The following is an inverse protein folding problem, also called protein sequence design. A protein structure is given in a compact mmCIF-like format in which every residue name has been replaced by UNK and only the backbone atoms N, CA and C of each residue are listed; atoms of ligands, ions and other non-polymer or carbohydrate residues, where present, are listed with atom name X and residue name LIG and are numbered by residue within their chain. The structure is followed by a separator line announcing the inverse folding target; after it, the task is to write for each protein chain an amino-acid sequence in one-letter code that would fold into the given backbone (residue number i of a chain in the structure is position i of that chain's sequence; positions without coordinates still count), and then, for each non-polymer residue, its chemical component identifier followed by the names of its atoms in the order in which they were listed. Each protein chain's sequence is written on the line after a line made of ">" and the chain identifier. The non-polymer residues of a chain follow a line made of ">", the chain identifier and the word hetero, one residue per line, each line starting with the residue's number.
data_IF_454559840907
#
_entry.id   IF_454559840907
#
_cell.length_a   1.000
_cell.length_b   1.000
_cell.length_c   1.000
_cell.angle_alpha   90.00
_cell.angle_beta   90.00
_cell.angle_gamma   90.00
#
_symmetry.space_group_name_H-M   'P 1'
#
loop_
_entity.id
_entity.type
_entity.pdbx_description
1 polymer ?
#
# COMPACT_ATOMS: atom_id res chain seq x y z
N UNK A 1 -0.69 -8.08 -0.83
CA UNK A 1 -0.01 -6.60 -1.19
C UNK A 1 -0.46 -5.79 -2.41
N UNK A 2 -0.20 -4.69 -2.18
CA UNK A 2 -0.41 -3.81 -3.38
C UNK A 2 0.59 -3.37 -4.50
N UNK A 3 0.16 -3.82 -5.99
CA UNK A 3 1.19 -3.53 -6.57
C UNK A 3 0.86 -2.41 -7.69
N UNK A 4 1.52 -1.38 -7.61
CA UNK A 4 1.50 -0.25 -9.06
C UNK A 4 2.48 -0.06 -9.33
N UNK A 5 2.27 0.09 -11.12
CA UNK A 5 3.33 0.91 -11.77
C UNK A 5 3.47 2.09 -12.38
N UNK A 6 4.49 3.00 -11.91
CA UNK A 6 4.31 4.48 -13.16
C UNK A 6 5.57 4.78 -13.55
N UNK A 7 5.55 4.47 -14.77
CA UNK A 7 6.74 4.30 -15.37
C UNK A 7 7.59 5.37 -15.83
N UNK A 8 8.55 5.33 -16.24
CA UNK A 8 9.86 5.91 -16.13
C UNK A 8 9.83 7.40 -14.53
N UNK A 9 9.40 7.64 -13.31
CA UNK A 9 8.84 8.42 -12.65
C UNK A 9 10.14 8.60 -11.62
N UNK A 10 10.95 8.75 -10.57
CA UNK A 10 12.09 8.70 -9.67
C UNK A 10 11.56 7.95 -8.28
N UNK A 11 11.81 7.75 -8.04
CA UNK A 11 11.13 7.17 -6.79
C UNK A 11 10.71 7.68 -5.81
N UNK A 12 10.86 9.03 -5.39
CA UNK A 12 10.04 10.34 -4.97
C UNK A 12 9.01 10.76 -5.39
N UNK A 13 8.90 10.84 -6.83
CA UNK A 13 7.48 10.91 -7.36
C UNK A 13 6.22 9.83 -6.94
N UNK A 14 7.28 8.55 -7.01
CA UNK A 14 6.22 7.70 -7.20
C UNK A 14 5.96 7.13 -6.08
N UNK A 15 6.93 7.96 -4.57
CA UNK A 15 6.42 8.15 -3.07
C UNK A 15 5.05 9.61 -2.83
N UNK A 16 5.28 10.65 -3.16
CA UNK A 16 4.58 10.96 -3.21
C UNK A 16 2.93 11.28 -3.98
N UNK A 17 3.06 10.65 -4.85
CA UNK A 17 1.91 10.60 -5.86
C UNK A 17 1.16 8.90 -5.50
N UNK A 18 1.81 7.97 -5.35
CA UNK A 18 1.34 7.01 -5.12
C UNK A 18 1.20 5.77 -4.12
N UNK A 19 2.68 5.80 -3.70
CA UNK A 19 2.61 4.88 -2.25
C UNK A 19 2.00 5.80 -1.15
N UNK A 20 2.68 7.29 -0.92
CA UNK A 20 1.63 7.67 0.31
C UNK A 20 0.74 7.85 0.52
N UNK A 21 -0.30 8.16 -0.32
CA UNK A 21 -1.46 8.16 -0.73
C UNK A 21 -2.27 6.97 -0.40
N UNK A 22 -1.83 6.13 -0.99
CA UNK A 22 -2.29 4.38 -1.13
C UNK A 22 -2.06 3.95 0.54
N UNK A 23 -0.84 4.24 0.90
CA UNK A 23 -0.64 3.51 2.58
C UNK A 23 -1.62 4.45 3.05
N UNK A 24 -1.92 5.77 3.68
CA UNK A 24 -2.64 6.36 3.86
C UNK A 24 -3.74 5.98 3.77
N UNK A 25 -4.55 5.95 2.89
CA UNK A 25 -5.90 5.51 2.46
C UNK A 25 -6.11 4.07 3.45
N UNK A 26 -4.86 3.07 3.23
CA UNK A 26 -5.01 1.62 4.05
C UNK A 26 -4.75 1.56 5.37
N UNK A 27 -4.49 3.15 6.05
CA UNK A 27 -4.49 2.63 7.89
C UNK A 27 -5.96 2.47 8.05
N UNK A 28 -7.06 2.76 7.23
CA UNK A 28 -8.40 3.16 7.94
C UNK A 28 -8.83 1.70 7.23
N UNK A 29 -8.49 1.10 6.84
CA UNK A 29 -9.00 -0.05 6.48
C UNK A 29 -9.15 -1.19 8.03
N UNK A 30 -10.54 -1.46 8.38
CA UNK A 30 -10.84 -2.62 9.45
C UNK A 30 -9.67 -3.93 9.56
N UNK A 31 -9.49 -3.68 10.73
CA UNK A 31 -8.53 -4.87 11.20
C UNK A 31 -6.97 -5.17 10.49
N UNK A 32 -6.83 -3.81 9.99
CA UNK A 32 -5.04 -3.67 9.58
C UNK A 32 -4.34 -3.13 10.75
N UNK A 33 -3.44 -4.12 10.85
CA UNK A 33 -2.84 -4.12 12.36
C UNK A 33 -1.39 -3.14 11.73
N UNK A 34 -1.01 -3.38 10.70
CA UNK A 34 0.47 -2.49 10.17
C UNK A 34 0.00 -2.31 8.40
N UNK A 35 0.21 -1.14 7.96
CA UNK A 35 0.57 -0.65 6.80
C UNK A 35 2.49 -0.58 6.18
N UNK A 36 2.92 -0.73 5.30
CA UNK A 36 4.29 -0.50 4.85
C UNK A 36 4.19 -0.43 3.20
N UNK A 37 4.67 0.78 2.79
CA UNK A 37 5.08 1.36 2.04
C UNK A 37 6.44 1.52 1.05
N UNK A 38 6.71 0.80 -0.23
CA UNK A 38 7.92 1.25 -0.59
C UNK A 38 7.64 1.69 -1.86
N UNK A 39 8.92 2.49 -2.26
CA UNK A 39 9.03 3.06 -3.61
C UNK A 39 10.40 3.16 -4.35
N UNK A 40 9.87 2.70 -5.43
CA UNK A 40 11.03 2.02 -6.15
C UNK A 40 11.09 2.72 -8.06
N UNK A 41 11.97 2.92 -8.27
CA UNK A 41 12.00 3.89 -9.80
C UNK A 41 10.85 3.09 -10.83
N UNK A 42 9.91 3.29 -11.10
CA UNK A 42 8.50 3.33 -11.80
C UNK A 42 7.85 2.73 -11.08
N UNK A 43 7.50 2.04 -9.57
CA UNK A 43 7.07 0.73 -8.92
C UNK A 43 6.81 1.22 -7.64
N UNK A 44 5.63 0.98 -7.14
CA UNK A 44 4.58 1.50 -5.83
C UNK A 44 4.92 -0.13 -5.32
N UNK A 45 4.79 -0.39 -3.81
CA UNK A 45 4.79 -1.84 -3.37
C UNK A 45 4.07 -1.47 -1.58
N UNK A 46 2.41 -1.45 -1.45
CA UNK A 46 2.12 -1.39 -0.55
C UNK A 46 1.67 -2.86 0.44
N UNK A 47 2.24 -3.63 1.62
CA UNK A 47 1.69 -4.54 2.16
C UNK A 47 0.89 -3.75 3.58
N UNK A 48 -0.15 -4.40 3.58
CA UNK A 48 -1.33 -4.62 4.77
C UNK A 48 -1.13 -5.79 5.40
N UNK A 49 -1.04 -5.56 6.43
CA UNK A 49 -0.73 -6.53 7.43
C UNK A 49 -2.08 -6.60 8.52
N UNK A 50 -3.12 -7.33 8.28
CA UNK A 50 -4.08 -7.65 9.34
C UNK A 50 -4.22 -8.69 10.40
N UNK A 51 -4.87 -8.64 11.32
CA UNK A 51 -5.14 -9.51 12.52
C UNK A 51 -5.24 -10.70 12.03
N UNK A 52 -4.82 -11.95 12.53
CA UNK A 52 -5.28 -13.54 12.38
C UNK A 52 -6.64 -13.72 12.57
N UNK A 53 -7.48 -13.14 13.13
CA UNK A 53 -8.61 -13.16 13.05
C UNK A 53 -9.75 -12.21 12.49
N UNK A 54 -8.91 -11.57 10.84
CA UNK A 54 -9.45 -10.49 10.56
C UNK A 54 -10.25 -12.02 9.30
N UNK A 55 -11.39 -11.64 8.86
CA UNK A 55 -12.09 -12.32 7.80
C UNK A 55 -11.22 -12.03 6.26
N UNK A 56 -10.53 -12.50 5.65
CA UNK A 56 -9.72 -12.57 4.59
C UNK A 56 -10.56 -11.70 3.46
N UNK A 57 -12.08 -12.22 3.28
CA UNK A 57 -13.23 -11.04 2.50
C UNK A 57 -12.95 -9.79 2.54
N UNK A 58 -13.45 -8.96 3.97
CA UNK A 58 -13.18 -7.60 4.48
C UNK A 58 -11.52 -7.57 3.80
N UNK A 59 -10.68 -8.36 4.29
CA UNK A 59 -9.49 -7.68 4.01
C UNK A 59 -9.13 -7.47 2.65
N UNK A 60 -9.98 -7.47 1.51
CA UNK A 60 -9.38 -7.62 -0.04
C UNK A 60 -10.88 -6.43 -0.53
N UNK A 61 -11.77 -6.06 -0.16
CA UNK A 61 -13.15 -5.12 -0.10
C UNK A 61 -12.23 -3.40 -0.05
#
# INVERSE_FOLDING_TARGET
>A
MIKTSFPGQAPQVVEDQITYPLTRAMLSVPGAVTVRGYSFFGDSYVYVIFDDNTDLYWARS
#
